data_IF_274417344203
#
_entry.id   IF_274417344203
#
_cell.length_a   1.000
_cell.length_b   1.000
_cell.length_c   1.000
_cell.angle_alpha   90.00
_cell.angle_beta   90.00
_cell.angle_gamma   90.00
#
_symmetry.space_group_name_H-M   'P 1'
#
loop_
_entity.id
_entity.type
_entity.pdbx_description
1 polymer ?
#
# COMPACT_ATOMS: atom_id res chain seq x y z
N UNK A 1 11.57 10.60 10.50
CA UNK A 1 11.25 9.54 9.75
C UNK A 1 10.07 8.95 9.44
N UNK A 2 9.26 8.82 8.73
CA UNK A 2 8.14 8.59 8.10
C UNK A 2 8.07 6.87 8.17
N UNK A 3 6.81 5.82 8.52
CA UNK A 3 6.83 4.82 8.61
C UNK A 3 5.42 5.18 7.52
N UNK A 4 6.20 4.61 6.46
CA UNK A 4 4.49 3.98 5.41
C UNK A 4 4.19 3.22 5.06
N UNK A 5 4.85 2.09 5.73
CA UNK A 5 4.85 0.39 5.32
C UNK A 5 3.63 -0.07 6.02
N UNK A 6 2.33 -0.05 4.91
CA UNK A 6 1.45 -0.43 5.77
C UNK A 6 1.21 -2.36 5.40
N UNK A 7 2.33 -2.92 4.75
CA UNK A 7 2.25 -4.40 4.58
C UNK A 7 0.90 -4.83 3.40
N UNK A 8 2.02 -3.88 2.22
CA UNK A 8 0.85 -4.15 0.27
C UNK A 8 1.78 -5.80 0.42
N UNK A 9 2.36 -6.54 0.83
CA UNK A 9 2.49 -7.73 0.31
C UNK A 9 1.18 -8.77 0.68
N UNK A 10 0.73 -8.43 2.05
CA UNK A 10 -0.43 -8.99 2.74
C UNK A 10 -1.41 -8.79 2.64
N UNK A 11 -2.55 -7.77 3.54
CA UNK A 11 -3.65 -7.59 3.11
C UNK A 11 -4.06 -5.71 3.29
N UNK A 12 -2.17 -6.04 3.05
CA UNK A 12 -2.33 -3.63 2.77
C UNK A 12 -2.69 -3.06 1.99
N UNK A 13 -2.40 -1.88 1.98
CA UNK A 13 -2.43 -1.09 0.56
C UNK A 13 -0.69 -0.84 0.01
N UNK A 14 -0.82 -0.37 -0.87
CA UNK A 14 0.25 0.35 -1.30
C UNK A 14 -0.17 1.64 -0.96
N UNK A 15 0.64 2.12 -0.02
CA UNK A 15 1.44 3.69 0.21
C UNK A 15 2.69 4.44 -0.58
N UNK A 16 1.88 5.55 -0.61
CA UNK A 16 2.76 6.87 -1.87
C UNK A 16 3.00 8.10 -0.37
N UNK A 17 4.06 8.49 -0.98
CA UNK A 17 3.89 10.20 0.24
C UNK A 17 4.43 11.40 -1.14
N UNK A 18 3.87 12.28 -1.22
CA UNK A 18 4.66 13.49 -1.66
C UNK A 18 5.32 13.75 -1.33
N UNK A 19 7.14 14.27 -1.63
CA UNK A 19 8.08 14.47 -0.95
C UNK A 19 8.43 15.70 -0.59
N UNK A 20 7.59 16.74 -1.03
CA UNK A 20 7.35 18.29 -0.90
C UNK A 20 6.50 18.60 0.08
N UNK A 21 5.12 18.47 -0.23
CA UNK A 21 3.86 18.54 0.82
C UNK A 21 3.74 17.63 1.81
N UNK A 22 4.56 16.48 1.93
CA UNK A 22 4.22 15.23 2.70
C UNK A 22 2.80 14.62 2.77
N UNK A 23 2.14 14.93 1.43
CA UNK A 23 1.04 14.55 1.98
C UNK A 23 1.21 12.89 1.02
N UNK A 24 -0.22 12.13 1.97
CA UNK A 24 0.35 10.70 1.78
C UNK A 24 -1.58 10.14 1.01
N UNK A 25 -0.77 9.43 0.02
CA UNK A 25 -1.86 8.41 -0.74
C UNK A 25 -1.37 7.18 -0.23
N UNK A 26 -2.90 6.11 -0.54
CA UNK A 26 -3.45 4.91 -0.44
C UNK A 26 -4.16 4.33 -1.14
N UNK A 27 -3.77 3.13 -1.79
CA UNK A 27 -4.58 2.53 -2.26
C UNK A 27 -5.64 1.64 -1.95
N UNK A 28 -7.25 0.92 -2.52
CA UNK A 28 -7.59 -0.05 -2.17
C UNK A 28 -6.48 -1.26 -1.55
N UNK A 29 -7.19 -2.20 -0.67
CA UNK A 29 -5.97 -3.21 -0.39
C UNK A 29 -5.40 -4.36 -1.33
N UNK A 30 -4.51 -4.18 -2.05
CA UNK A 30 -4.00 -4.96 -2.77
C UNK A 30 -4.40 -5.92 -3.31
N UNK A 31 -4.74 -6.83 -1.88
CA UNK A 31 -5.48 -8.19 -2.65
C UNK A 31 -7.20 -8.14 -3.72
N UNK A 32 -7.38 -7.02 -3.19
CA UNK A 32 -8.66 -6.57 -3.88
C UNK A 32 -8.77 -6.45 -5.19
N UNK A 33 -7.43 -5.80 -5.74
CA UNK A 33 -6.68 -4.82 -7.23
C UNK A 33 -6.47 -5.71 -8.31
N UNK A 34 -5.89 -6.83 -7.15
CA UNK A 34 -4.86 -8.04 -7.88
C UNK A 34 -5.54 -9.50 -7.13
N UNK A 35 -7.01 -10.10 -7.71
CA UNK A 35 -7.76 -11.19 -6.59
C UNK A 35 -7.59 -12.10 -7.74
N UNK A 36 -6.73 -12.51 -8.56
CA UNK A 36 -6.33 -13.45 -9.24
C UNK A 36 -4.89 -13.72 -8.86
N UNK A 37 -4.17 -13.47 -8.12
CA UNK A 37 -3.00 -13.45 -7.66
C UNK A 37 -2.56 -13.99 -6.64
N UNK A 38 -1.87 -14.95 -6.39
CA UNK A 38 -2.00 -15.78 -4.68
C UNK A 38 -1.61 -15.01 -3.84
N UNK A 39 -0.53 -13.78 -3.90
CA UNK A 39 0.09 -13.18 -2.72
C UNK A 39 0.64 -13.93 -1.75
N UNK A 40 1.31 -13.28 -0.95
CA UNK A 40 1.86 -13.64 0.50
C UNK A 40 0.63 -13.44 1.54
N UNK A 41 -0.11 -14.49 1.67
CA UNK A 41 -1.54 -14.13 2.58
C UNK A 41 -1.16 -14.84 3.55
#
# INVERSE_FOLDING_TARGET
VWNIDTGAAFKGTISAMDVDSKEVWQSDPVWQLYPEEAGRN
#
